data_IF_394270408472
#
_entry.id   IF_394270408472
#
_cell.length_a   1.000
_cell.length_b   1.000
_cell.length_c   1.000
_cell.angle_alpha   90.00
_cell.angle_beta   90.00
_cell.angle_gamma   90.00
#
_symmetry.space_group_name_H-M   'P 1'
#
loop_
_entity.id
_entity.type
_entity.pdbx_description
1 polymer ?
#
# COMPACT_ATOMS: atom_id res chain seq x y z
N UNK A 1 42.13 9.61 6.39
CA UNK A 1 42.20 8.31 5.06
C UNK A 1 40.77 8.47 4.73
N UNK A 2 40.60 8.65 3.72
CA UNK A 2 38.77 8.87 3.31
C UNK A 2 38.73 7.73 2.80
N UNK A 3 37.11 7.23 2.97
CA UNK A 3 36.40 6.02 3.02
C UNK A 3 36.20 6.18 1.13
N UNK A 4 36.45 5.49 0.77
CA UNK A 4 35.70 4.78 -0.93
C UNK A 4 34.72 4.26 -0.51
N UNK A 5 33.28 4.73 -1.66
CA UNK A 5 32.25 4.47 -1.65
C UNK A 5 31.99 3.45 -2.71
N UNK A 6 32.71 3.70 -3.65
CA UNK A 6 32.30 3.23 -5.51
C UNK A 6 32.44 1.70 -5.48
N UNK A 7 32.23 0.75 -4.09
CA UNK A 7 31.46 -0.18 -4.23
C UNK A 7 29.68 -0.39 -3.76
N UNK A 8 29.43 0.99 -3.26
CA UNK A 8 28.27 0.90 -2.83
C UNK A 8 27.65 1.27 -4.29
N UNK A 9 27.79 2.33 -4.83
CA UNK A 9 27.53 3.20 -6.13
C UNK A 9 26.85 1.73 -7.21
N UNK A 10 27.50 0.45 -7.34
CA UNK A 10 28.01 -0.42 -8.35
C UNK A 10 26.63 -1.43 -7.79
N UNK A 11 26.54 -1.46 -6.56
CA UNK A 11 25.04 -2.35 -5.66
C UNK A 11 23.53 -1.60 -5.31
N UNK A 12 23.77 -0.03 -5.90
CA UNK A 12 22.23 0.76 -5.46
C UNK A 12 22.03 1.07 -6.70
N UNK A 13 20.30 1.26 -6.91
CA UNK A 13 20.29 2.21 -7.76
C UNK A 13 20.28 3.44 -8.09
N UNK A 14 21.41 3.55 -8.73
CA UNK A 14 21.65 5.06 -8.21
C UNK A 14 20.69 6.43 -9.10
N UNK A 15 19.53 6.14 -10.08
CA UNK A 15 18.96 6.63 -10.82
C UNK A 15 17.48 6.73 -9.81
N UNK A 16 17.79 5.69 -9.38
CA UNK A 16 16.29 5.22 -8.47
C UNK A 16 16.73 6.09 -7.14
N UNK A 17 17.84 6.31 -6.86
CA UNK A 17 17.71 7.14 -5.78
C UNK A 17 18.18 8.52 -5.71
N UNK A 18 18.82 8.81 -6.86
CA UNK A 18 18.74 10.60 -7.21
C UNK A 18 17.26 11.02 -7.90
N UNK A 19 16.23 9.87 -8.31
CA UNK A 19 14.69 10.32 -8.01
C UNK A 19 13.88 10.76 -6.77
N UNK A 20 14.88 9.95 -6.12
CA UNK A 20 13.98 9.39 -4.83
C UNK A 20 14.56 10.77 -4.01
N UNK A 21 16.08 11.46 -3.95
CA UNK A 21 16.37 12.19 -3.51
C UNK A 21 15.77 13.44 -3.95
N UNK A 22 14.83 13.72 -5.14
CA UNK A 22 14.73 15.10 -6.20
C UNK A 22 13.40 14.89 -5.60
N UNK A 23 12.96 14.08 -5.09
CA UNK A 23 11.16 14.22 -4.51
C UNK A 23 11.39 14.49 -3.50
N UNK A 24 12.24 14.24 -2.88
CA UNK A 24 12.31 14.57 -1.13
C UNK A 24 12.70 16.03 -1.03
N UNK A 25 13.49 16.47 -2.10
CA UNK A 25 14.30 17.96 -1.65
C UNK A 25 12.82 18.80 -2.53
N UNK A 26 11.63 18.44 -3.34
CA UNK A 26 10.91 19.53 -4.18
C UNK A 26 9.66 19.18 -2.96
N UNK A 27 9.28 18.03 -2.60
CA UNK A 27 8.46 17.97 -1.36
C UNK A 27 8.65 18.54 -0.01
N UNK A 28 9.75 18.41 0.51
CA UNK A 28 10.37 19.34 1.71
C UNK A 28 10.18 18.69 2.96
N UNK A 29 10.75 17.27 3.12
CA UNK A 29 11.45 16.44 3.96
C UNK A 29 10.63 16.20 5.32
N UNK A 30 8.98 16.65 4.62
CA UNK A 30 7.96 16.04 5.61
C UNK A 30 7.23 15.40 4.91
N UNK A 31 6.66 14.31 4.21
CA UNK A 31 5.47 13.85 3.66
C UNK A 31 4.78 14.16 4.70
N UNK A 32 3.76 15.35 4.40
CA UNK A 32 2.57 15.73 5.21
C UNK A 32 1.54 14.48 5.02
N UNK A 33 1.06 13.87 5.82
CA UNK A 33 -0.57 13.13 6.33
C UNK A 33 -1.12 13.69 4.91
N UNK A 34 -1.80 12.77 3.86
CA UNK A 34 -2.48 13.23 3.15
C UNK A 34 -3.87 13.54 3.94
N UNK A 35 -4.98 14.60 4.02
CA UNK A 35 -5.71 15.10 4.87
C UNK A 35 -6.71 13.97 4.36
N UNK A 36 -7.86 13.46 5.21
CA UNK A 36 -9.11 12.38 5.19
C UNK A 36 -9.86 13.51 4.20
N UNK A 37 -10.22 12.35 2.74
CA UNK A 37 -10.59 12.57 1.45
C UNK A 37 -10.78 11.23 0.34
N UNK A 38 -10.95 11.53 -0.97
CA UNK A 38 -11.39 10.92 -1.75
C UNK A 38 -10.07 10.73 -2.51
N UNK A 39 -9.27 10.06 -3.03
CA UNK A 39 -8.02 10.27 -3.71
C UNK A 39 -7.96 9.22 -5.14
N UNK A 40 -7.55 9.37 -6.16
CA UNK A 40 -7.07 8.59 -7.40
C UNK A 40 -6.02 7.88 -6.66
N UNK A 41 -5.90 6.82 -6.81
CA UNK A 41 -4.65 5.51 -6.01
C UNK A 41 -4.52 4.91 -6.54
N UNK A 42 -2.82 4.51 -6.72
CA UNK A 42 -2.44 3.14 -7.63
C UNK A 42 -1.47 2.17 -6.10
N UNK A 43 -1.98 0.90 -5.84
CA UNK A 43 -1.10 0.09 -5.00
C UNK A 43 -0.13 -0.21 -5.02
N UNK A 44 1.06 0.73 -4.05
CA UNK A 44 2.58 0.26 -4.84
C UNK A 44 2.45 -0.92 -3.66
N UNK A 45 2.24 -0.99 -2.60
CA UNK A 45 2.36 -2.34 -1.56
C UNK A 45 1.39 -2.79 -0.90
N UNK A 46 1.32 -3.74 -1.19
CA UNK A 46 0.04 -5.03 -1.00
C UNK A 46 0.89 -6.34 -0.51
N UNK A 47 0.69 -6.37 0.78
CA UNK A 47 1.78 -7.58 1.48
C UNK A 47 1.22 -8.19 2.81
N UNK A 48 0.88 -9.62 3.18
CA UNK A 48 1.00 -9.73 4.43
C UNK A 48 2.53 -10.00 5.61
N UNK A 49 2.17 -9.44 6.42
CA UNK A 49 3.21 -9.34 7.40
C UNK A 49 3.32 -8.89 8.73
N UNK A 50 4.15 -9.03 10.03
CA UNK A 50 4.08 -8.82 11.09
C UNK A 50 3.97 -7.18 11.60
N UNK A 51 3.18 -6.75 12.68
CA UNK A 51 3.08 -5.70 13.34
C UNK A 51 3.83 -5.62 14.42
N UNK A 52 4.16 -4.20 14.54
CA UNK A 52 4.95 -4.41 15.96
C UNK A 52 5.15 -4.82 16.94
N UNK A 53 3.57 -5.42 17.35
CA UNK A 53 3.27 -6.38 18.72
C UNK A 53 3.32 -7.80 18.54
N UNK A 54 3.97 -8.38 17.28
CA UNK A 54 4.31 -9.40 16.49
C UNK A 54 2.23 -10.29 16.34
N UNK A 55 1.85 -9.05 15.72
CA UNK A 55 0.52 -10.06 14.95
C UNK A 55 0.73 -9.71 13.68
N UNK A 56 0.11 -10.56 13.22
CA UNK A 56 -0.14 -10.51 11.52
C UNK A 56 -1.16 -9.66 10.97
N UNK A 57 -0.37 -9.05 9.95
CA UNK A 57 -1.30 -7.85 9.65
C UNK A 57 -1.19 -7.53 7.91
N UNK A 58 -1.96 -7.34 7.19
CA UNK A 58 -1.67 -6.57 5.97
C UNK A 58 -1.38 -5.14 5.70
N UNK A 59 -0.78 -5.18 4.99
CA UNK A 59 0.20 -3.68 5.01
C UNK A 59 0.10 -3.54 3.50
N UNK A 60 -0.79 -2.07 3.68
CA UNK A 60 -1.34 -1.72 2.04
C UNK A 60 -0.75 -0.18 2.07
N UNK A 61 -0.04 0.42 1.09
CA UNK A 61 0.51 1.47 0.28
C UNK A 61 -0.17 1.73 -0.76
N UNK A 62 -1.07 3.08 -0.62
CA UNK A 62 -1.82 3.64 -1.71
C UNK A 62 -0.54 4.85 -2.08
N UNK A 63 0.03 5.33 -3.25
CA UNK A 63 0.45 5.99 -3.83
C UNK A 63 -0.71 6.82 -4.32
N UNK A 64 -0.66 8.39 -4.19
CA UNK A 64 -1.71 9.20 -4.59
C UNK A 64 -1.45 9.71 -6.07
N UNK A 65 -2.32 9.72 -7.56
CA UNK A 65 -2.08 9.76 -8.67
C UNK A 65 -2.11 11.54 -9.03
N UNK A 66 -2.81 12.26 -8.03
CA UNK A 66 -3.00 13.96 -9.04
C UNK A 66 -3.11 14.30 -7.29
N UNK A 67 -3.67 16.02 -7.91
CA UNK A 67 -3.58 16.80 -6.99
C UNK A 67 -2.67 17.41 -6.05
N UNK A 68 -2.70 18.24 -4.79
CA UNK A 68 -2.07 18.72 -4.07
C UNK A 68 -1.17 17.91 -3.12
N UNK A 69 -1.31 16.52 -3.42
CA UNK A 69 -0.65 15.54 -2.67
C UNK A 69 -0.37 14.30 -3.77
N UNK A 70 -0.06 14.48 -4.59
CA UNK A 70 0.45 13.53 -5.85
C UNK A 70 1.72 12.89 -4.96
N UNK A 71 1.85 11.68 -5.31
CA UNK A 71 3.15 10.63 -4.79
C UNK A 71 3.18 10.63 -3.02
N UNK A 72 2.27 11.46 -2.32
CA UNK A 72 2.46 11.03 -0.87
C UNK A 72 1.74 10.11 -0.87
N UNK A 73 1.75 8.87 -0.03
CA UNK A 73 1.38 7.52 0.49
C UNK A 73 0.56 7.76 1.81
N UNK A 74 -0.51 7.21 1.39
CA UNK A 74 -1.51 6.54 2.07
C UNK A 74 -1.20 5.05 2.81
N UNK A 75 -0.87 4.96 4.14
CA UNK A 75 -0.64 4.32 4.65
C UNK A 75 -1.62 3.01 5.59
N UNK A 76 -1.99 1.87 4.97
CA UNK A 76 -3.26 1.37 5.98
C UNK A 76 -2.76 0.20 6.80
N UNK A 77 -2.41 -0.44 7.62
CA UNK A 77 -2.34 -1.48 8.48
C UNK A 77 -3.34 -2.43 9.08
N UNK A 78 -3.81 -3.16 8.33
CA UNK A 78 -4.77 -4.09 8.87
C UNK A 78 -4.55 -5.24 9.53
N UNK A 79 -4.55 -5.31 11.05
CA UNK A 79 -4.45 -6.84 11.58
C UNK A 79 -5.78 -7.53 11.10
N UNK A 80 -4.61 -9.09 11.00
CA UNK A 80 -5.48 -10.54 10.51
C UNK A 80 -5.66 -11.35 11.71
N UNK A 81 -5.20 -11.36 13.46
CA UNK A 81 -5.13 -12.07 14.41
C UNK A 81 -6.28 -12.87 14.74
N UNK A 82 -7.49 -12.14 14.32
CA UNK A 82 -8.76 -12.75 14.76
C UNK A 82 -10.00 -12.83 13.41
N UNK A 83 -10.87 -13.53 13.60
CA UNK A 83 -11.43 -14.09 12.79
C UNK A 83 -12.15 -12.86 11.83
N UNK A 84 -12.96 -11.97 13.60
CA UNK A 84 -13.46 -10.72 12.42
C UNK A 84 -12.59 -9.80 11.63
N UNK A 85 -11.47 -10.18 12.08
CA UNK A 85 -10.29 -9.09 11.15
C UNK A 85 -10.00 -9.36 10.35
N UNK A 86 -10.06 -11.17 9.88
CA UNK A 86 -9.85 -12.18 8.52
C UNK A 86 -10.95 -11.39 7.48
N UNK A 87 -12.08 -11.65 8.40
CA UNK A 87 -13.27 -11.00 7.51
C UNK A 87 -13.51 -10.08 7.08
N UNK A 88 -12.79 -8.55 7.60
CA UNK A 88 -13.19 -7.38 7.29
C UNK A 88 -12.38 -7.28 6.54
N UNK A 89 -10.78 -8.03 6.11
CA UNK A 89 -9.99 -7.87 5.29
C UNK A 89 -10.01 -8.22 4.30
N UNK A 90 -10.46 -9.59 4.17
CA UNK A 90 -11.43 -10.21 2.73
C UNK A 90 -12.24 -9.11 2.25
N UNK A 91 -13.02 -8.69 2.84
CA UNK A 91 -14.20 -7.60 2.13
C UNK A 91 -13.20 -6.67 1.49
N UNK A 92 -11.98 -6.10 2.31
CA UNK A 92 -11.17 -4.79 0.91
C UNK A 92 -10.41 -5.55 0.23
N UNK A 93 -9.98 -6.85 0.48
CA UNK A 93 -9.09 -7.62 -0.75
C UNK A 93 -9.78 -7.86 -1.60
N UNK A 94 -10.78 -8.06 -1.56
CA UNK A 94 -12.18 -8.92 -2.61
C UNK A 94 -12.79 -7.82 -3.35
N UNK A 95 -12.70 -6.03 -2.64
CA UNK A 95 -12.70 -4.85 -3.49
C UNK A 95 -11.41 -4.40 -4.61
N UNK A 96 -10.03 -5.14 -4.59
CA UNK A 96 -9.56 -4.67 -5.83
C UNK A 96 -9.62 -5.28 -6.95
N UNK A 97 -10.07 -6.17 -7.10
CA UNK A 97 -10.67 -6.78 -8.41
C UNK A 97 -11.94 -7.33 -8.30
N UNK A 98 -12.57 -7.33 -9.73
CA UNK A 98 -13.50 -7.99 -9.10
C UNK A 98 -13.63 -9.28 -10.49
N UNK A 99 -12.38 -9.71 -11.06
CA UNK A 99 -12.03 -10.69 -11.93
C UNK A 99 -11.16 -11.75 -10.96
N UNK A 100 -10.95 -11.69 -9.78
CA UNK A 100 -9.82 -12.81 -9.11
C UNK A 100 -10.76 -13.47 -8.15
N UNK A 101 -10.12 -14.74 -7.72
CA UNK A 101 -11.12 -15.80 -7.00
C UNK A 101 -10.97 -14.96 -5.71
N UNK A 102 -12.38 -14.66 -4.97
CA UNK A 102 -12.23 -14.18 -4.13
C UNK A 102 -11.62 -14.86 -2.51
N UNK A 103 -10.49 -14.21 -1.81
CA UNK A 103 -9.55 -15.22 -0.85
C UNK A 103 -10.29 -15.35 0.05
N UNK A 104 -9.49 -16.81 0.45
CA UNK A 104 -10.08 -17.45 1.55
C UNK A 104 -9.12 -17.44 2.59
N UNK A 105 -9.59 -17.79 3.72
CA UNK A 105 -8.67 -17.98 4.59
C UNK A 105 -8.86 -19.55 4.72
N UNK A 106 -7.41 -20.20 4.78
CA UNK A 106 -7.16 -21.70 5.43
C UNK A 106 -5.84 -21.56 6.33
N UNK A 107 -4.94 -21.29 6.05
CA UNK A 107 -3.65 -20.82 6.83
C UNK A 107 -2.71 -19.16 6.34
N UNK A 108 -2.21 -18.90 7.31
CA UNK A 108 -1.51 -17.77 6.39
C UNK A 108 -0.34 -17.87 5.99
N UNK A 109 -0.15 -19.18 5.41
CA UNK A 109 1.19 -19.38 4.11
C UNK A 109 0.38 -18.96 3.47
N UNK A 110 -0.91 -19.74 3.14
CA UNK A 110 -2.09 -19.59 1.94
C UNK A 110 -2.22 -17.68 1.21
N UNK A 111 -2.55 -17.57 2.87
CA UNK A 111 -3.32 -16.58 2.53
C UNK A 111 -2.23 -14.92 1.85
N UNK A 112 -0.99 -15.30 2.17
CA UNK A 112 0.23 -14.84 1.76
C UNK A 112 0.59 -15.03 0.21
N UNK A 113 0.58 -15.85 -0.02
CA UNK A 113 0.29 -16.57 -1.72
C UNK A 113 -0.97 -15.90 -2.31
N UNK A 114 -2.23 -15.79 -2.04
CA UNK A 114 -3.17 -14.96 -2.39
C UNK A 114 -3.05 -13.84 -2.39
N UNK A 115 -2.48 -13.13 -1.23
CA UNK A 115 -2.11 -11.63 -1.44
C UNK A 115 -1.23 -11.15 -2.42
N UNK A 116 -0.28 -11.89 -2.44
CA UNK A 116 1.14 -11.54 -3.53
C UNK A 116 0.08 -11.82 -4.62
N UNK A 117 -0.64 -13.26 -5.10
CA UNK A 117 -1.14 -13.06 -6.55
C UNK A 117 -2.12 -11.85 -6.90
N UNK A 118 -2.67 -11.63 -5.84
CA UNK A 118 -3.68 -10.39 -5.83
C UNK A 118 -3.14 -9.08 -6.46
N UNK A 119 -1.77 -8.86 -5.44
CA UNK A 119 -0.44 -7.52 -6.12
C UNK A 119 -0.12 -7.79 -7.51
N UNK A 120 0.17 -9.16 -7.79
CA UNK A 120 1.13 -9.08 -8.83
C UNK A 120 -0.37 -9.15 -10.41
N UNK A 121 -1.66 -9.56 -9.56
CA UNK A 121 -3.27 -8.65 -10.64
C UNK A 121 -3.09 -7.69 -10.88
N UNK A 122 -2.97 -6.84 -9.68
CA UNK A 122 -3.32 -5.73 -9.84
C UNK A 122 -2.05 -4.93 -10.57
N UNK A 123 -0.79 -5.02 -10.58
CA UNK A 123 0.51 -4.91 -11.10
C UNK A 123 0.33 -5.26 -13.01
N UNK A 124 0.18 -6.53 -13.28
CA UNK A 124 0.00 -6.67 -14.65
C UNK A 124 -1.12 -5.91 -15.20
N UNK A 125 -2.57 -5.37 -14.53
CA UNK A 125 -3.53 -5.04 -15.06
C UNK A 125 -2.98 -3.07 -14.45
N UNK A 126 -2.25 -3.02 -14.22
CA UNK A 126 -1.89 -1.22 -13.83
C UNK A 126 -3.42 -1.07 -13.22
N UNK A 127 -4.22 -1.66 -11.91
CA UNK A 127 -5.15 -0.90 -11.47
C UNK A 127 -5.01 0.20 -10.43
N UNK A 128 -6.30 1.50 -10.68
CA UNK A 128 -6.17 2.23 -10.45
C UNK A 128 -7.20 2.50 -9.38
N UNK A 129 -7.24 3.15 -8.29
CA UNK A 129 -8.81 3.38 -7.84
C UNK A 129 -9.26 4.52 -6.89
N UNK A 130 -10.63 4.63 -6.94
CA UNK A 130 -11.15 5.81 -6.04
C UNK A 130 -11.27 5.28 -4.53
N UNK A 131 -10.11 5.82 -3.86
CA UNK A 131 -10.01 5.28 -2.15
C UNK A 131 -10.70 6.64 -1.58
N UNK A 132 -12.12 6.37 -0.80
CA UNK A 132 -12.69 7.15 0.22
C UNK A 132 -11.30 6.89 1.48
N UNK A 133 -10.21 7.79 1.99
CA UNK A 133 -10.05 7.97 3.34
C UNK A 133 -10.53 8.45 4.32
N UNK A 134 -10.99 8.43 5.28
CA UNK A 134 -12.01 8.90 6.43
C UNK A 134 -11.49 8.32 7.68
N UNK A 135 -12.71 8.74 8.56
CA UNK A 135 -12.53 8.75 10.12
C UNK A 135 -13.87 8.08 10.74
N UNK A 136 -13.33 6.99 11.34
CA UNK A 136 -14.96 6.67 11.85
C UNK A 136 -15.25 7.29 12.78
N UNK A 137 -16.50 7.37 13.43
CA UNK A 137 -16.89 7.97 14.95
C UNK A 137 -15.67 7.67 16.47
N UNK A 138 -15.12 6.44 16.38
CA UNK A 138 -14.27 6.60 17.63
C UNK A 138 -12.81 7.31 17.08
N UNK A 139 -12.53 7.63 15.60
CA UNK A 139 -10.98 8.29 15.97
C UNK A 139 -10.12 7.30 15.01
N UNK A 140 -10.67 6.02 14.41
CA UNK A 140 -9.92 5.22 13.31
C UNK A 140 -10.02 5.49 12.02
N UNK A 141 -8.68 5.64 11.44
CA UNK A 141 -8.65 5.60 9.86
C UNK A 141 -9.77 4.71 8.97
N UNK A 142 -10.79 4.84 8.34
CA UNK A 142 -10.93 4.02 7.27
C UNK A 142 -10.75 4.23 6.55
N UNK A 143 -10.99 3.04 5.32
CA UNK A 143 -10.68 3.51 3.71
C UNK A 143 -11.50 2.41 3.57
N UNK A 144 -12.32 2.85 2.10
CA UNK A 144 -13.25 2.23 1.12
C UNK A 144 -12.66 2.34 -0.24
N UNK A 145 -12.83 1.30 -0.78
CA UNK A 145 -12.94 1.69 -2.68
C UNK A 145 -14.04 1.73 -2.93
N UNK A 146 -14.28 3.15 -3.71
CA UNK A 146 -15.63 3.61 -4.60
C UNK A 146 -15.31 2.75 -5.47
N UNK A 147 -14.58 3.01 -6.55
CA UNK A 147 -14.69 2.62 -8.22
C UNK A 147 -12.98 1.89 -8.19
N UNK A 148 -12.74 0.76 -9.27
CA UNK A 148 -11.67 0.54 -10.05
C UNK A 148 -11.70 1.06 -10.97
N UNK A 149 -10.27 1.23 -11.59
CA UNK A 149 -9.65 1.53 -13.12
C UNK A 149 -8.91 0.51 -13.88
N UNK A 150 -8.31 0.85 -14.97
CA UNK A 150 -7.58 0.24 -15.68
C UNK A 150 -6.52 1.95 -16.19
N UNK A 151 -5.37 1.60 -15.81
CA UNK A 151 -4.57 2.25 -16.06
C UNK A 151 -3.51 2.70 -17.22
#
# INVERSE_FOLDING_TARGET
>A
MAIDFSKYDKMVDLEGLKTDVKEAMENGGEFKDAPHGTYEVQIEKLELGMSKSDKPMIKIWYKILEGDYKNNKIFHNQLVDTGQKIHIAKQLLDSFSEDEKPIEFETYQQYAEDIDELKKYIDDNKLEYSLEYSKNKNGYDTFKILEVFEG
#
